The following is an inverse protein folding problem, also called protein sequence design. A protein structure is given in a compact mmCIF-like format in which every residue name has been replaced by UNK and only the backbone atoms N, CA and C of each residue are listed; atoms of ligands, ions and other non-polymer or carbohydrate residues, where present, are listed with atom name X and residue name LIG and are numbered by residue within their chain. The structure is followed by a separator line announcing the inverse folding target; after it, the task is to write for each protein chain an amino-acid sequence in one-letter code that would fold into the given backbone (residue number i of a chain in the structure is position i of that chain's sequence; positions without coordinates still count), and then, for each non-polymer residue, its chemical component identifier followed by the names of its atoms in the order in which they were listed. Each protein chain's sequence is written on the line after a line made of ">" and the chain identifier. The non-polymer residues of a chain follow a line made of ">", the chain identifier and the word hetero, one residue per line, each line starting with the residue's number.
data_IF_951657593338
#
_entry.id   IF_951657593338
#
_cell.length_a   1.000
_cell.length_b   1.000
_cell.length_c   1.000
_cell.angle_alpha   90.00
_cell.angle_beta   90.00
_cell.angle_gamma   90.00
#
_symmetry.space_group_name_H-M   'P 1'
#
loop_
_entity.id
_entity.type
_entity.pdbx_description
1 polymer ?
#
# COMPACT_ATOMS: atom_id res chain seq x y z
N UNK A 1 20.88 16.28 4.89
CA UNK A 1 19.48 16.54 3.71
C UNK A 1 19.33 15.28 3.01
N UNK A 2 19.91 14.11 2.81
CA UNK A 2 19.99 12.79 2.36
C UNK A 2 18.87 12.09 3.40
N UNK A 3 19.19 11.51 4.43
CA UNK A 3 18.92 10.97 5.46
C UNK A 3 17.58 11.48 5.82
N UNK A 4 17.32 12.82 5.79
CA UNK A 4 15.69 13.18 6.17
C UNK A 4 14.60 12.94 5.09
N UNK A 5 15.30 12.58 4.03
CA UNK A 5 14.60 12.43 2.59
C UNK A 5 14.11 10.80 2.60
N UNK A 6 15.16 9.96 3.26
CA UNK A 6 14.98 8.51 3.38
C UNK A 6 13.84 8.72 4.29
N UNK A 7 14.01 9.29 5.31
CA UNK A 7 13.06 8.88 6.62
C UNK A 7 11.72 8.99 6.56
N UNK A 8 11.56 10.18 5.47
CA UNK A 8 9.83 10.83 5.06
C UNK A 8 9.31 9.59 4.10
N UNK A 9 10.39 9.33 2.98
CA UNK A 9 10.32 8.43 1.75
C UNK A 9 9.82 6.63 2.96
N UNK A 10 10.44 6.54 3.84
CA UNK A 10 10.01 5.37 4.26
C UNK A 10 8.56 5.25 5.45
N UNK A 11 8.67 6.66 6.10
CA UNK A 11 7.22 6.71 6.43
C UNK A 11 6.27 7.14 5.54
N UNK A 12 6.03 7.26 4.44
CA UNK A 12 5.48 7.55 3.51
C UNK A 12 5.20 5.78 2.98
N UNK A 13 5.85 5.18 3.03
CA UNK A 13 6.05 3.36 2.64
C UNK A 13 4.98 3.11 3.45
N UNK A 14 4.95 3.23 4.75
CA UNK A 14 4.60 2.64 6.28
C UNK A 14 2.74 2.90 5.47
N UNK A 15 2.81 4.23 5.72
CA UNK A 15 1.49 4.58 5.38
C UNK A 15 0.63 4.03 4.15
N UNK A 16 1.25 4.15 3.24
CA UNK A 16 0.97 3.05 1.81
C UNK A 16 0.29 2.19 2.17
N UNK A 17 0.91 1.26 2.72
CA UNK A 17 0.72 -0.14 2.76
C UNK A 17 -0.41 -0.09 4.24
N UNK A 18 -0.38 0.97 4.67
CA UNK A 18 -1.84 0.89 5.63
C UNK A 18 -3.06 1.02 4.96
N UNK A 19 -3.02 2.07 4.05
CA UNK A 19 -3.96 2.12 3.22
C UNK A 19 -3.83 1.25 2.06
N UNK A 20 -3.12 0.52 1.75
CA UNK A 20 -3.33 -0.50 1.06
C UNK A 20 -4.36 -1.62 1.59
N UNK A 21 -3.73 -2.07 2.59
CA UNK A 21 -4.11 -2.97 3.53
C UNK A 21 -5.99 -2.60 3.73
N UNK A 22 -6.17 -1.63 4.04
CA UNK A 22 -7.83 -0.66 4.37
C UNK A 22 -8.34 -0.95 3.05
N UNK A 23 -7.61 -0.40 1.67
CA UNK A 23 -8.43 -0.38 1.01
C UNK A 23 -9.00 -1.81 0.53
N UNK A 24 -7.81 -2.59 0.73
CA UNK A 24 -8.35 -4.63 0.43
C UNK A 24 -9.10 -5.26 0.98
N UNK A 25 -9.14 -4.65 2.65
CA UNK A 25 -10.64 -4.90 3.57
C UNK A 25 -11.84 -4.54 2.94
N UNK A 26 -11.88 -3.13 2.72
CA UNK A 26 -13.30 -2.21 2.07
C UNK A 26 -13.34 -3.21 0.85
N UNK A 27 -12.67 -3.08 -0.37
CA UNK A 27 -12.88 -4.13 -1.61
C UNK A 27 -13.20 -5.23 -1.27
N UNK A 28 -12.77 -6.55 -0.27
CA UNK A 28 -12.89 -8.19 -0.30
C UNK A 28 -14.32 -8.60 0.26
N UNK A 29 -15.34 -7.37 1.24
CA UNK A 29 -16.29 -7.77 1.80
C UNK A 29 -18.12 -7.42 1.01
N UNK A 30 -18.13 -8.97 0.67
CA UNK A 30 -19.37 -8.83 -0.12
C UNK A 30 -20.68 -8.18 0.44
N UNK A 31 -21.49 -7.35 -0.44
CA UNK A 31 -22.28 -6.44 -0.08
C UNK A 31 -23.21 -6.73 0.85
N UNK A 32 -23.35 -6.00 2.62
CA UNK A 32 -23.88 -6.26 3.55
C UNK A 32 -23.50 -6.60 4.53
N UNK A 33 -22.20 -7.40 5.29
CA UNK A 33 -22.18 -7.61 6.05
C UNK A 33 -21.81 -6.52 7.60
N UNK A 34 -21.78 -6.62 8.62
CA UNK A 34 -21.23 -5.56 9.67
C UNK A 34 -20.03 -5.61 9.32
N UNK A 35 -19.48 -3.98 9.34
CA UNK A 35 -18.06 -3.65 8.54
C UNK A 35 -17.11 -4.11 9.93
N UNK A 36 -16.76 -4.99 10.16
CA UNK A 36 -15.63 -5.89 10.85
C UNK A 36 -14.59 -5.32 10.41
N UNK A 37 -13.35 -4.33 10.73
CA UNK A 37 -12.06 -4.53 9.89
C UNK A 37 -11.42 -5.20 10.81
N UNK A 38 -10.98 -6.15 9.79
CA UNK A 38 -9.99 -7.78 9.86
C UNK A 38 -8.84 -7.35 8.73
N UNK A 39 -8.34 -6.57 8.44
CA UNK A 39 -7.61 -6.54 7.40
C UNK A 39 -6.16 -7.40 6.99
N UNK A 40 -5.95 -7.82 7.97
CA UNK A 40 -5.21 -9.52 8.02
C UNK A 40 -5.66 -10.91 7.78
N UNK A 41 -6.92 -10.45 7.95
CA UNK A 41 -7.66 -11.94 7.25
C UNK A 41 -8.31 -11.68 6.05
N UNK A 42 -8.76 -10.68 5.54
CA UNK A 42 -8.74 -10.27 3.94
C UNK A 42 -7.52 -10.47 3.00
N UNK A 43 -6.29 -9.54 3.65
CA UNK A 43 -5.21 -9.94 3.09
C UNK A 43 -4.66 -11.23 2.62
N UNK A 44 -4.81 -12.16 3.50
CA UNK A 44 -5.05 -13.90 3.30
C UNK A 44 -6.02 -14.29 2.60
N UNK A 45 -6.94 -14.29 2.54
CA UNK A 45 -8.04 -14.56 1.93
C UNK A 45 -7.86 -14.03 0.25
N UNK A 46 -7.65 -12.74 0.10
CA UNK A 46 -7.39 -12.20 -1.02
C UNK A 46 -6.55 -12.64 -1.66
N UNK A 47 -5.04 -12.40 -1.39
CA UNK A 47 -4.03 -13.46 -1.69
C UNK A 47 -4.33 -14.83 -2.37
N UNK A 48 -4.78 -15.57 -1.57
CA UNK A 48 -5.44 -16.16 -1.15
C UNK A 48 -5.98 -17.22 -3.31
N UNK A 49 -6.78 -16.15 -2.94
CA UNK A 49 -8.05 -16.27 -4.32
C UNK A 49 -7.33 -15.81 -5.64
N UNK A 50 -6.54 -14.70 -5.29
CA UNK A 50 -5.76 -14.01 -6.33
C UNK A 50 -4.73 -14.96 -7.00
N UNK A 51 -3.80 -15.67 -5.95
CA UNK A 51 -3.21 -17.03 -6.58
C UNK A 51 -3.64 -18.18 -6.95
N UNK A 52 -5.06 -18.36 -6.53
CA UNK A 52 -5.30 -19.88 -6.77
C UNK A 52 -6.01 -19.62 -8.14
N UNK A 53 -6.65 -18.09 -8.61
CA UNK A 53 -7.30 -18.41 -10.07
C UNK A 53 -6.78 -17.68 -10.71
N UNK A 54 -5.46 -17.19 -10.69
CA UNK A 54 -4.64 -16.68 -11.42
C UNK A 54 -3.03 -17.43 -12.03
N UNK A 55 -2.98 -17.93 -11.02
CA UNK A 55 -1.77 -18.99 -10.52
C UNK A 55 -0.51 -18.62 -10.70
N UNK A 56 0.74 -18.75 -11.35
CA UNK A 56 1.87 -18.00 -11.20
C UNK A 56 1.82 -16.24 -11.51
N UNK A 57 1.01 -16.06 -12.74
CA UNK A 57 0.96 -14.65 -13.43
C UNK A 57 -0.07 -14.07 -12.56
N UNK A 58 -0.85 -14.34 -11.33
CA UNK A 58 -1.60 -13.35 -10.22
C UNK A 58 -0.39 -12.90 -9.60
N UNK A 59 0.48 -14.26 -9.13
CA UNK A 59 1.88 -13.40 -8.47
C UNK A 59 2.35 -12.41 -8.81
N UNK A 60 2.75 -12.44 -10.45
CA UNK A 60 3.60 -11.46 -10.83
C UNK A 60 2.50 -10.37 -10.81
N UNK A 61 1.42 -10.41 -11.18
CA UNK A 61 0.78 -9.15 -11.18
C UNK A 61 0.22 -8.65 -10.02
N UNK A 62 0.59 -9.15 -8.77
CA UNK A 62 0.00 -8.87 -7.56
C UNK A 62 1.50 -8.33 -6.72
N UNK A 63 2.62 -9.06 -7.22
CA UNK A 63 3.84 -8.14 -7.02
C UNK A 63 4.24 -6.80 -7.54
N UNK A 64 3.82 -6.66 -8.85
CA UNK A 64 4.56 -5.70 -9.81
C UNK A 64 3.29 -4.73 -9.07
N UNK A 65 2.29 -4.82 -9.08
CA UNK A 65 1.78 -4.24 -8.29
C UNK A 65 1.74 -3.19 -6.98
N UNK A 66 2.11 -3.78 -6.23
CA UNK A 66 2.70 -3.94 -5.06
C UNK A 66 3.46 -3.09 -4.77
N UNK A 67 5.03 -3.57 -5.22
CA UNK A 67 6.31 -2.78 -5.63
C UNK A 67 5.37 -1.35 -6.17
N UNK A 68 4.81 -1.47 -7.76
CA UNK A 68 3.81 0.12 -8.15
C UNK A 68 3.55 1.08 -7.22
N UNK A 69 2.56 0.46 -6.21
CA UNK A 69 2.15 0.96 -4.96
C UNK A 69 2.86 1.66 -4.29
N UNK A 70 4.19 0.91 -3.72
CA UNK A 70 4.73 0.97 -2.33
C UNK A 70 5.44 2.47 -3.36
N UNK A 71 6.58 2.26 -4.48
CA UNK A 71 6.87 3.52 -4.90
C UNK A 71 6.27 4.54 -5.44
N UNK A 72 5.28 4.55 -5.48
CA UNK A 72 4.11 5.83 -5.40
C UNK A 72 4.03 6.51 -4.33
N UNK A 73 3.76 5.60 -2.86
CA UNK A 73 4.03 6.23 -1.36
C UNK A 73 5.38 6.58 -1.47
N UNK A 74 6.14 6.27 -1.47
CA UNK A 74 7.67 6.42 -1.55
C UNK A 74 7.52 7.97 -2.22
N UNK A 75 7.47 8.16 -3.25
CA UNK A 75 7.53 9.20 -4.15
C UNK A 75 6.45 10.58 -3.42
N UNK A 76 5.70 10.18 -2.99
CA UNK A 76 4.78 11.45 -2.44
C UNK A 76 5.68 11.73 -1.04
N UNK A 77 5.95 10.57 -0.21
CA UNK A 77 6.54 10.91 1.07
C UNK A 77 7.70 11.88 1.27
N UNK A 78 7.84 11.48 0.04
CA UNK A 78 9.81 12.44 -0.36
C UNK A 78 9.53 13.81 -1.16
N UNK A 79 8.10 13.88 -1.73
CA UNK A 79 7.61 15.15 -2.49
C UNK A 79 6.98 16.04 -1.21
N UNK A 80 5.98 15.43 -0.53
CA UNK A 80 5.55 16.32 0.61
C UNK A 80 7.28 16.61 1.76
N UNK A 81 8.27 16.20 2.15
CA UNK A 81 8.95 16.67 2.32
C UNK A 81 9.55 17.67 1.51
N UNK A 82 10.02 17.49 0.61
CA UNK A 82 10.35 18.62 -0.24
C UNK A 82 9.49 19.91 -0.17
N UNK A 83 8.13 19.92 -0.23
CA UNK A 83 7.26 20.94 0.18
C UNK A 83 7.06 21.51 1.49
N UNK A 84 7.34 20.74 2.35
CA UNK A 84 7.56 21.30 3.75
C UNK A 84 9.04 22.00 4.04
N UNK A 85 10.02 21.62 3.42
CA UNK A 85 11.70 21.73 4.16
C UNK A 85 11.93 22.37 3.11
N UNK A 86 11.46 22.55 1.44
CA UNK A 86 12.17 23.09 0.60
C UNK A 86 11.75 24.49 0.45
N UNK A 87 11.10 24.74 0.98
CA UNK A 87 10.46 26.28 0.81
C UNK A 87 10.41 27.80 2.24
N UNK A 88 11.55 27.26 2.56
CA UNK A 88 12.37 28.03 3.51
C UNK A 88 13.94 28.50 3.36
N UNK A 89 14.63 28.08 2.03
CA UNK A 89 15.47 29.05 1.40
C UNK A 89 15.34 30.17 -0.05
#
# INVERSE_FOLDING_TARGET
>A
MKKNKIISGSIGLLVGYLILIVLIDILSKPENIAVSIKPIDSMATYFFGFGFTLGTLGWILGALLLIGWLALFYFIGTWIYKLMFSSKS
#
